data_IF_450306478308
#
_entry.id   IF_450306478308
#
_cell.length_a   1.000
_cell.length_b   1.000
_cell.length_c   1.000
_cell.angle_alpha   90.00
_cell.angle_beta   90.00
_cell.angle_gamma   90.00
#
_symmetry.space_group_name_H-M   'P 1'
#
loop_
_entity.id
_entity.type
_entity.pdbx_description
1 polymer ?
#
# COMPACT_ATOMS: atom_id res chain seq x y z
N UNK A 1 18.08 -23.24 20.25
CA UNK A 1 18.48 -21.63 20.30
C UNK A 1 18.11 -21.09 20.95
N UNK A 2 18.94 -19.91 22.17
CA UNK A 2 17.96 -18.56 22.52
C UNK A 2 17.38 -17.98 22.02
N UNK A 3 15.74 -18.12 21.36
CA UNK A 3 15.23 -16.87 20.34
C UNK A 3 15.61 -15.79 21.20
N UNK A 4 16.57 -14.21 20.13
CA UNK A 4 16.81 -13.11 20.35
C UNK A 4 15.73 -12.49 21.31
N UNK A 5 15.64 -11.16 22.18
CA UNK A 5 14.61 -10.67 22.23
C UNK A 5 14.44 -9.18 21.60
N UNK A 6 13.89 -8.67 20.68
CA UNK A 6 14.32 -7.71 19.95
C UNK A 6 14.04 -6.40 20.46
N UNK A 7 14.31 -5.48 20.09
CA UNK A 7 13.93 -3.99 21.41
C UNK A 7 12.86 -3.44 20.87
N UNK A 8 12.83 -3.92 19.05
CA UNK A 8 11.11 -2.99 18.83
C UNK A 8 10.62 -4.22 17.79
N UNK A 9 9.45 -5.31 17.96
CA UNK A 9 9.05 -5.13 16.22
C UNK A 9 8.01 -4.55 16.06
N UNK A 10 8.30 -4.19 14.55
CA UNK A 10 6.69 -3.56 13.50
C UNK A 10 6.30 -4.34 13.14
N UNK A 11 5.19 -4.81 13.04
CA UNK A 11 4.23 -5.51 12.50
C UNK A 11 3.40 -4.79 11.11
N UNK A 12 4.17 -4.90 9.97
CA UNK A 12 3.50 -4.16 8.49
C UNK A 12 4.37 -3.20 8.33
N UNK A 13 5.16 -3.54 6.98
CA UNK A 13 5.88 -3.25 6.38
C UNK A 13 5.89 -1.93 5.09
N UNK A 14 4.65 -1.38 5.41
CA UNK A 14 3.89 0.18 4.88
C UNK A 14 4.08 1.14 5.22
N UNK A 15 4.17 2.65 4.66
CA UNK A 15 4.63 3.22 4.90
C UNK A 15 4.58 4.04 6.11
N UNK A 16 4.01 3.79 7.21
CA UNK A 16 3.97 3.79 8.34
C UNK A 16 4.98 2.84 9.28
N UNK A 17 4.89 1.78 9.26
CA UNK A 17 5.72 0.88 9.38
C UNK A 17 7.45 1.20 9.51
N UNK A 18 7.84 1.49 8.00
CA UNK A 18 8.87 1.51 7.16
C UNK A 18 9.46 3.26 7.69
N UNK A 19 8.56 4.00 7.82
CA UNK A 19 8.93 5.36 8.57
C UNK A 19 9.40 5.29 9.72
N UNK A 20 8.70 4.62 10.78
CA UNK A 20 8.76 4.50 12.16
C UNK A 20 9.79 4.02 12.37
N UNK A 21 9.94 2.69 11.62
CA UNK A 21 11.60 1.98 12.04
C UNK A 21 12.56 3.05 11.04
N UNK A 22 12.54 3.92 10.47
CA UNK A 22 13.70 4.72 9.68
C UNK A 22 13.94 5.83 11.08
N UNK A 23 13.26 6.42 11.73
CA UNK A 23 13.32 7.10 12.83
C UNK A 23 13.80 6.14 14.29
N UNK A 24 13.16 5.42 14.15
CA UNK A 24 13.51 4.72 15.75
C UNK A 24 14.77 3.97 15.48
N UNK A 25 15.76 4.38 14.72
CA UNK A 25 16.81 3.56 14.66
C UNK A 25 17.61 4.24 15.09
N UNK A 26 17.52 5.39 15.39
CA UNK A 26 18.57 6.50 15.96
C UNK A 26 18.80 5.94 17.87
N UNK A 27 17.15 5.78 17.89
CA UNK A 27 17.49 5.02 19.02
C UNK A 27 17.98 4.07 19.62
N UNK A 28 17.31 2.77 18.80
CA UNK A 28 17.07 1.27 19.23
C UNK A 28 18.01 0.76 18.10
N UNK A 29 18.69 -0.63 18.54
CA UNK A 29 19.90 -1.08 17.66
C UNK A 29 18.93 -2.45 17.31
N UNK A 30 17.77 -2.92 17.31
CA UNK A 30 17.71 -4.04 17.15
C UNK A 30 15.92 -4.14 16.88
N UNK A 31 15.92 -3.91 15.55
CA UNK A 31 14.54 -3.60 14.78
C UNK A 31 14.45 -4.76 14.00
N UNK A 32 13.08 -5.18 14.12
CA UNK A 32 12.65 -6.24 13.20
C UNK A 32 10.92 -5.63 12.65
N UNK A 33 11.50 -5.67 11.31
CA UNK A 33 9.70 -5.51 10.52
C UNK A 33 9.31 -6.80 10.23
N UNK A 34 8.10 -7.15 10.41
CA UNK A 34 7.21 -8.43 10.11
C UNK A 34 6.02 -8.16 9.34
N UNK A 35 6.52 -8.57 7.64
CA UNK A 35 5.58 -7.73 6.63
C UNK A 35 4.98 -8.89 6.08
N UNK A 36 3.67 -8.95 5.39
CA UNK A 36 2.79 -10.34 5.03
C UNK A 36 3.22 -10.35 3.69
N UNK A 37 3.38 -9.26 3.13
CA UNK A 37 3.75 -9.47 1.71
C UNK A 37 4.92 -9.76 1.04
N UNK A 38 5.04 -9.86 -0.19
CA UNK A 38 6.55 -10.52 -0.63
C UNK A 38 7.84 -9.34 -0.29
N UNK A 39 7.18 -8.38 -0.76
CA UNK A 39 7.72 -7.06 -0.18
C UNK A 39 6.83 -5.76 0.06
N UNK A 40 8.07 -5.16 1.01
CA UNK A 40 7.62 -3.78 1.51
C UNK A 40 6.76 -2.50 0.88
N UNK A 41 5.50 -2.23 1.45
CA UNK A 41 5.05 -1.29 0.78
C UNK A 41 3.88 -1.21 0.97
N UNK A 42 2.80 -2.02 1.41
CA UNK A 42 1.24 -1.89 2.08
C UNK A 42 0.30 -1.07 0.57
N UNK A 43 0.50 0.05 0.98
CA UNK A 43 -1.03 0.78 0.08
C UNK A 43 0.18 1.69 -0.98
N UNK A 44 1.67 1.93 -0.51
CA UNK A 44 1.99 2.36 -1.87
C UNK A 44 3.16 0.90 -1.91
N UNK A 45 2.16 0.50 -2.84
CA UNK A 45 2.53 -0.75 -3.85
C UNK A 45 3.07 -0.71 -5.22
N UNK A 46 3.22 -1.25 -5.79
CA UNK A 46 3.75 -1.11 -7.58
C UNK A 46 4.06 -2.64 -7.66
N UNK A 47 3.16 -3.15 -8.89
CA UNK A 47 3.64 -4.70 -9.49
C UNK A 47 3.84 -4.26 -11.03
N UNK A 48 4.45 -5.48 -11.38
CA UNK A 48 5.14 -5.87 -12.98
C UNK A 48 3.38 -5.97 -13.29
N UNK A 49 2.96 -5.28 -14.94
CA UNK A 49 2.22 -5.82 -15.34
C UNK A 49 2.65 -5.81 -17.15
N UNK A 50 2.40 -7.20 -17.52
CA UNK A 50 3.52 -7.43 -18.45
C UNK A 50 5.10 -7.15 -18.81
N UNK A 51 5.10 -6.62 -19.81
CA UNK A 51 6.97 -5.66 -19.50
C UNK A 51 6.70 -4.67 -18.54
N UNK A 52 5.84 -4.00 -18.45
CA UNK A 52 5.94 -2.83 -17.30
C UNK A 52 5.70 -2.74 -16.07
N UNK A 53 5.60 -1.94 -15.65
CA UNK A 53 5.10 -1.59 -14.37
C UNK A 53 3.78 -0.86 -13.83
N UNK A 54 2.92 -0.47 -12.65
CA UNK A 54 2.11 0.19 -12.06
C UNK A 54 1.70 0.15 -10.67
N UNK A 55 1.89 1.24 -10.02
CA UNK A 55 1.56 1.45 -8.96
C UNK A 55 -0.04 1.16 -8.85
N UNK A 56 -0.58 0.21 -8.18
CA UNK A 56 -1.99 -0.16 -7.83
C UNK A 56 -2.66 0.53 -6.29
N UNK A 57 -1.84 1.21 -5.41
CA UNK A 57 -2.23 1.95 -4.27
C UNK A 57 -2.02 3.32 -4.80
N UNK A 58 -1.51 3.86 -3.68
CA UNK A 58 -1.00 4.98 -3.77
C UNK A 58 -0.26 5.50 -4.89
N UNK A 59 -1.06 6.52 -5.73
CA UNK A 59 -0.49 7.33 -7.16
C UNK A 59 0.30 8.26 -6.68
N UNK A 60 0.03 8.73 -5.83
CA UNK A 60 0.86 10.65 -5.50
C UNK A 60 0.78 10.36 -3.69
N UNK A 61 1.65 11.65 -3.65
CA UNK A 61 1.95 12.12 -2.22
C UNK A 61 1.46 13.63 -2.22
N UNK A 62 0.10 13.99 -1.35
CA UNK A 62 0.12 15.43 -1.64
C UNK A 62 0.15 15.51 0.02
N UNK A 63 1.42 16.32 0.36
CA UNK A 63 2.34 16.49 1.60
C UNK A 63 1.14 17.83 2.21
N UNK A 64 0.72 17.24 3.43
CA UNK A 64 -0.34 18.48 4.43
C UNK A 64 0.20 18.68 5.73
N UNK A 65 1.17 18.14 6.28
CA UNK A 65 1.82 17.80 7.47
C UNK A 65 3.32 18.41 7.73
N UNK A 66 3.83 18.94 8.51
CA UNK A 66 5.52 19.37 8.83
C UNK A 66 6.18 18.39 8.54
N UNK A 67 5.72 17.24 8.86
CA UNK A 67 6.35 15.84 9.00
C UNK A 67 6.58 15.23 7.85
N UNK A 68 5.65 15.04 7.28
CA UNK A 68 5.08 15.07 5.66
C UNK A 68 5.92 15.66 4.60
N UNK A 69 5.76 17.11 4.82
CA UNK A 69 7.15 17.85 3.97
C UNK A 69 8.48 17.43 4.45
N UNK A 70 8.69 17.40 5.34
CA UNK A 70 10.03 16.72 5.53
C UNK A 70 10.69 15.52 5.21
N UNK A 71 9.92 14.32 4.97
CA UNK A 71 9.67 13.21 4.59
C UNK A 71 9.89 13.58 3.02
N UNK A 72 8.94 14.87 2.14
CA UNK A 72 8.88 14.30 1.10
C UNK A 72 10.35 15.21 0.31
N UNK A 73 11.07 16.42 1.20
CA UNK A 73 12.05 16.97 1.14
C UNK A 73 13.33 16.12 1.23
N UNK A 74 13.13 15.25 1.94
CA UNK A 74 14.75 14.00 1.78
C UNK A 74 14.31 12.99 1.00
N UNK A 75 13.70 12.73 0.47
CA UNK A 75 13.17 11.78 -0.69
C UNK A 75 13.38 12.48 -2.14
N UNK A 76 12.85 13.23 -2.10
CA UNK A 76 13.34 14.15 -2.98
C UNK A 76 14.81 14.65 -3.41
N UNK A 77 15.78 14.99 -1.95
CA UNK A 77 16.97 15.16 -1.88
C UNK A 77 18.01 13.72 -2.46
N UNK A 78 17.44 12.40 -2.51
CA UNK A 78 17.45 11.12 -2.51
C UNK A 78 16.98 11.02 -4.30
N UNK A 79 16.86 11.47 -4.73
CA UNK A 79 15.65 11.41 -6.26
C UNK A 79 14.67 10.55 -5.93
N UNK A 80 14.74 9.90 -5.31
CA UNK A 80 13.35 8.98 -4.94
C UNK A 80 11.78 9.51 -5.22
N UNK A 81 11.99 10.67 -5.30
CA UNK A 81 10.28 11.76 -5.63
C UNK A 81 10.61 12.80 -6.42
N UNK A 82 9.77 12.78 -7.67
CA UNK A 82 9.18 13.89 -8.77
C UNK A 82 8.00 14.67 -8.32
N UNK A 83 8.83 16.23 -8.44
CA UNK A 83 7.10 17.17 -7.93
C UNK A 83 6.64 16.85 -9.50
N UNK A 84 5.36 16.53 -9.60
CA UNK A 84 4.14 16.63 -10.90
C UNK A 84 3.16 17.65 -10.46
N UNK A 85 2.17 18.40 -11.68
CA UNK A 85 1.65 18.89 -11.53
C UNK A 85 -0.10 18.36 -12.09
N UNK A 86 -0.51 18.22 -11.20
CA UNK A 86 -1.97 17.65 -11.35
C UNK A 86 -3.65 19.25 -11.48
N UNK A 87 -3.84 19.27 -12.59
CA UNK A 87 -4.80 20.27 -12.90
C UNK A 87 -3.63 21.61 -12.41
N UNK A 88 -4.73 22.66 -12.80
CA UNK A 88 -3.63 24.12 -12.96
C UNK A 88 -3.74 24.72 -11.43
N UNK A 89 -3.87 23.95 -10.25
CA UNK A 89 -3.07 24.31 -9.10
C UNK A 89 -2.50 23.09 -8.12
N UNK A 90 -2.62 22.03 -8.47
CA UNK A 90 -2.36 21.05 -7.57
C UNK A 90 -0.87 20.30 -7.77
N UNK A 91 0.11 20.54 -6.91
CA UNK A 91 1.22 20.17 -6.77
C UNK A 91 0.96 18.73 -6.01
N UNK A 92 1.80 17.65 -6.29
CA UNK A 92 1.71 16.74 -5.79
C UNK A 92 3.53 15.55 -6.05
N UNK A 93 3.52 14.78 -5.90
CA UNK A 93 4.75 14.12 -5.19
C UNK A 93 4.92 12.46 -5.58
N UNK A 94 5.70 12.12 -6.65
CA UNK A 94 5.28 10.53 -7.25
C UNK A 94 6.36 9.76 -7.56
N UNK A 95 6.88 8.67 -7.06
CA UNK A 95 8.22 8.17 -6.89
C UNK A 95 8.40 7.59 -8.75
N UNK A 96 9.50 7.99 -9.83
CA UNK A 96 9.64 7.20 -11.21
C UNK A 96 10.14 5.86 -11.06
N UNK A 97 10.13 5.38 -10.23
CA UNK A 97 11.00 3.91 -10.08
C UNK A 97 9.47 2.88 -9.15
N UNK A 98 8.39 3.50 -8.90
CA UNK A 98 7.44 2.72 -8.16
C UNK A 98 7.38 3.55 -6.56
N UNK A 99 5.66 3.53 -6.20
CA UNK A 99 5.37 4.13 -5.00
C UNK A 99 6.08 3.29 -4.14
N UNK A 100 6.70 1.79 -3.89
CA UNK A 100 7.17 0.63 -2.69
C UNK A 100 8.05 1.20 -3.02
N UNK A 101 9.05 1.68 -3.66
CA UNK A 101 10.69 2.36 -3.34
C UNK A 101 10.33 2.81 -1.91
N UNK A 102 9.54 4.09 -1.79
CA UNK A 102 9.38 4.78 -0.70
C UNK A 102 9.54 3.90 0.17
N UNK A 103 8.86 3.07 1.14
CA UNK A 103 9.13 1.85 2.17
C UNK A 103 10.51 1.45 2.13
N UNK A 104 10.55 0.76 1.24
CA UNK A 104 11.55 -0.02 0.85
C UNK A 104 13.17 1.11 1.32
N UNK A 105 13.17 1.92 0.56
CA UNK A 105 14.00 2.89 0.81
C UNK A 105 14.38 3.72 2.66
N UNK A 106 13.00 3.84 3.30
CA UNK A 106 12.77 3.68 4.54
C UNK A 106 13.58 2.86 5.26
N UNK A 107 13.41 1.75 4.72
CA UNK A 107 13.84 0.56 5.36
C UNK A 107 15.46 -0.17 5.58
N UNK A 108 16.06 0.80 4.89
CA UNK A 108 17.56 0.52 4.19
C UNK A 108 18.23 0.20 6.14
N UNK A 109 18.63 -0.58 5.92
CA UNK A 109 19.68 -1.83 6.52
C UNK A 109 18.97 -1.99 8.19
N UNK A 110 17.38 -1.81 8.00
CA UNK A 110 16.70 -2.71 8.79
C UNK A 110 16.08 -4.01 8.29
N UNK A 111 16.50 -5.07 9.49
CA UNK A 111 16.22 -6.20 9.40
C UNK A 111 14.32 -6.57 9.34
N UNK A 112 14.11 -7.26 7.83
CA UNK A 112 12.52 -7.47 7.55
C UNK A 112 12.24 -8.69 7.17
N UNK A 113 11.30 -9.60 7.95
CA UNK A 113 10.74 -10.79 7.68
C UNK A 113 9.74 -10.81 6.11
N UNK A 114 9.81 -10.82 5.15
CA UNK A 114 8.59 -10.87 4.44
C UNK A 114 7.68 -11.91 4.23
N UNK A 115 6.60 -12.36 3.25
CA UNK A 115 5.65 -13.51 3.58
C UNK A 115 5.29 -14.24 4.87
N UNK A 116 5.53 -13.89 5.59
CA UNK A 116 4.91 -13.52 6.99
C UNK A 116 3.59 -13.03 7.97
N UNK A 117 3.19 -13.72 7.27
CA UNK A 117 1.33 -13.18 8.16
C UNK A 117 1.54 -13.09 9.73
N UNK A 118 1.38 -12.30 10.64
CA UNK A 118 1.37 -12.20 11.74
C UNK A 118 -0.14 -12.57 12.18
N UNK A 119 -0.28 -13.92 13.04
CA UNK A 119 -1.74 -14.63 13.05
C UNK A 119 -1.90 -14.42 15.15
N UNK A 120 -0.62 -14.09 15.43
CA UNK A 120 -0.85 -14.39 16.97
C UNK A 120 -0.28 -13.32 18.16
N UNK A 121 -0.76 -12.83 18.70
CA UNK A 121 0.19 -11.74 19.62
C UNK A 121 -0.11 -11.40 21.39
N UNK A 122 0.72 -12.02 21.73
CA UNK A 122 0.47 -12.61 23.26
C UNK A 122 1.51 -11.78 23.72
N UNK A 123 1.48 -11.49 25.56
CA UNK A 123 2.30 -10.79 26.38
C UNK A 123 2.59 -12.04 27.58
N UNK A 124 4.12 -11.97 27.65
CA UNK A 124 4.05 -13.23 28.87
C UNK A 124 5.32 -12.70 29.48
N UNK A 125 5.20 -12.44 30.64
CA UNK A 125 6.21 -11.98 32.10
C UNK A 125 7.12 -10.34 31.02
N UNK A 126 6.32 -9.50 30.52
CA UNK A 126 6.65 -8.04 30.08
C UNK A 126 7.35 -8.45 28.55
N UNK A 127 7.28 -8.98 27.96
CA UNK A 127 7.68 -9.90 26.79
C UNK A 127 6.60 -9.50 25.83
N UNK A 128 6.79 -9.14 24.18
CA UNK A 128 5.70 -9.44 23.68
C UNK A 128 6.15 -10.89 22.58
N UNK A 129 5.39 -11.64 22.47
CA UNK A 129 5.17 -13.01 21.42
C UNK A 129 4.77 -12.68 20.15
N UNK A 130 5.20 -12.31 19.27
CA UNK A 130 4.77 -12.64 17.70
C UNK A 130 4.41 -13.76 16.99
N UNK A 131 3.69 -14.14 16.82
CA UNK A 131 3.50 -15.67 15.54
C UNK A 131 3.11 -15.32 14.46
N UNK A 132 4.04 -15.69 13.63
CA UNK A 132 3.93 -15.64 11.99
C UNK A 132 3.89 -17.13 11.33
N UNK A 133 2.59 -17.19 11.61
CA UNK A 133 2.81 -18.95 10.82
C UNK A 133 3.09 -19.76 11.81
N UNK A 134 4.53 -20.74 11.77
CA UNK A 134 5.00 -21.58 12.74
C UNK A 134 6.12 -20.75 13.64
N UNK A 135 6.55 -19.84 13.08
CA UNK A 135 7.68 -18.71 13.47
C UNK A 135 7.19 -17.60 14.85
N UNK A 136 7.87 -18.12 15.98
CA UNK A 136 7.50 -17.05 17.04
C UNK A 136 8.78 -15.96 17.15
N UNK A 137 8.75 -14.71 17.39
CA UNK A 137 9.60 -13.53 17.60
C UNK A 137 9.54 -12.65 18.93
N UNK A 138 9.91 -12.39 19.47
CA UNK A 138 10.08 -11.81 20.73
C UNK A 138 10.68 -10.21 20.85
N UNK A 139 9.93 -9.37 21.42
CA UNK A 139 10.52 -8.13 21.81
C UNK A 139 10.07 -7.72 22.97
N UNK A 140 10.66 -6.92 22.95
CA UNK A 140 10.49 -5.28 24.57
C UNK A 140 9.29 -4.23 23.95
N UNK A 141 9.22 -3.96 22.98
CA UNK A 141 7.76 -3.31 22.25
C UNK A 141 7.52 -3.95 21.22
N UNK A 142 6.22 -3.53 20.62
CA UNK A 142 5.56 -3.58 19.38
C UNK A 142 5.02 -2.72 18.78
N UNK A 143 4.92 -2.08 17.69
CA UNK A 143 3.64 -1.10 16.93
C UNK A 143 3.02 -2.18 15.79
N UNK A 144 1.89 -2.09 16.00
CA UNK A 144 1.23 -2.23 15.03
C UNK A 144 0.45 -1.60 14.19
N UNK A 145 0.77 -1.40 12.35
CA UNK A 145 0.48 -0.47 11.45
C UNK A 145 -0.42 -1.00 10.53
N UNK A 146 -0.71 -2.26 10.72
CA UNK A 146 -2.21 -2.38 9.90
C UNK A 146 -3.35 -1.76 10.73
N UNK A 147 -4.57 -1.90 9.13
CA UNK A 147 -5.74 -1.13 9.65
C UNK A 147 -6.26 -1.98 11.16
N UNK A 148 -6.91 -0.60 12.38
CA UNK A 148 -7.49 -1.13 13.41
C UNK A 148 -8.31 -2.33 13.35
N UNK A 149 -9.11 -2.66 12.67
CA UNK A 149 -10.08 -3.69 12.74
C UNK A 149 -9.20 -5.33 12.71
N UNK A 150 -7.97 -4.78 11.85
CA UNK A 150 -7.42 -6.18 11.59
C UNK A 150 -6.43 -6.62 13.51
N UNK A 151 -5.92 -5.61 13.76
CA UNK A 151 -5.21 -5.39 15.15
C UNK A 151 -6.22 -6.04 16.13
N UNK A 152 -7.64 -5.99 16.26
CA UNK A 152 -8.59 -6.95 16.98
C UNK A 152 -8.63 -8.50 17.13
N UNK A 153 -7.85 -8.77 15.48
CA UNK A 153 -7.93 -10.10 15.75
C UNK A 153 -6.44 -10.77 16.11
N UNK A 154 -5.46 -10.11 16.34
CA UNK A 154 -4.87 -10.35 16.35
C UNK A 154 -3.70 -10.38 17.76
N UNK A 155 -4.56 -9.79 18.68
CA UNK A 155 -3.91 -9.14 20.30
C UNK A 155 -5.28 -9.74 21.04
N UNK A 156 -4.28 -10.72 21.72
CA UNK A 156 -5.54 -11.48 22.79
C UNK A 156 -6.00 -10.28 23.75
N UNK A 157 -7.38 -10.60 23.92
CA UNK A 157 -8.23 -9.70 24.49
C UNK A 157 -7.97 -9.18 25.73
N UNK A 158 -7.88 -10.70 26.75
CA UNK A 158 -6.80 -9.82 27.70
C UNK A 158 -6.23 -8.64 28.16
N UNK A 159 -5.53 -8.43 26.60
CA UNK A 159 -4.48 -7.09 26.82
C UNK A 159 -5.67 -5.94 26.42
N UNK A 160 -6.34 -6.19 26.11
CA UNK A 160 -7.55 -5.21 25.32
C UNK A 160 -8.27 -4.77 26.25
N UNK A 161 -8.13 -5.42 27.37
CA UNK A 161 -9.78 -4.91 28.70
C UNK A 161 -9.82 -3.25 29.08
N UNK A 162 -8.18 -2.78 29.14
CA UNK A 162 -8.24 -1.17 29.72
C UNK A 162 -7.75 -0.37 28.75
N UNK A 163 -8.38 -1.18 27.43
CA UNK A 163 -8.02 0.40 26.19
C UNK A 163 -9.21 0.08 25.43
N UNK A 164 -9.90 1.40 25.28
CA UNK A 164 -10.67 1.80 24.12
C UNK A 164 -10.21 1.76 23.16
N UNK A 165 -9.77 1.13 21.82
CA UNK A 165 -9.87 1.16 20.51
C UNK A 165 -10.35 2.23 19.38
N UNK A 166 -9.58 2.98 19.21
CA UNK A 166 -10.66 3.73 17.99
C UNK A 166 -11.32 3.06 16.89
N UNK A 167 -12.63 3.70 16.63
CA UNK A 167 -13.41 2.96 15.77
C UNK A 167 -12.78 3.48 14.21
N UNK A 168 -12.45 2.87 13.42
CA UNK A 168 -12.25 3.85 11.88
C UNK A 168 -13.28 2.59 10.63
N UNK A 169 -14.27 3.39 10.37
CA UNK A 169 -14.31 2.93 9.12
C UNK A 169 -13.33 2.95 7.62
N UNK A 170 -13.72 2.06 6.57
CA UNK A 170 -12.67 2.03 5.61
C UNK A 170 -13.50 1.91 4.47
N UNK A 171 -13.49 2.61 3.53
CA UNK A 171 -13.34 2.80 2.35
C UNK A 171 -13.31 1.76 1.11
N UNK A 172 -13.73 0.57 0.28
CA UNK A 172 -13.51 -0.46 -0.11
C UNK A 172 -13.93 0.00 -1.89
N UNK A 173 -12.90 -0.70 -2.52
CA UNK A 173 -13.11 -0.59 -3.92
C UNK A 173 -12.01 -1.63 -4.74
N UNK A 174 -12.27 -1.71 -6.49
CA UNK A 174 -11.74 -2.36 -6.75
C UNK A 174 -10.20 -1.79 -7.67
N UNK A 175 -9.30 -1.89 -7.95
CA UNK A 175 -8.42 -1.38 -8.89
C UNK A 175 -8.27 -2.82 -10.15
N UNK A 176 -7.96 -2.17 -10.99
CA UNK A 176 -7.78 -2.72 -12.31
C UNK A 176 -6.17 -2.03 -12.84
N UNK A 177 -5.24 -3.20 -13.41
CA UNK A 177 -4.47 -2.61 -14.37
C UNK A 177 -3.90 -3.45 -14.98
N UNK A 178 -3.79 -2.83 -15.91
CA UNK A 178 -3.41 -3.39 -17.34
C UNK A 178 -2.83 -3.10 -18.80
N UNK A 179 -2.51 -3.58 -19.50
CA UNK A 179 -2.09 -2.82 -20.86
C UNK A 179 -3.45 -2.20 -21.35
N UNK A 180 -3.03 -1.16 -23.07
CA UNK A 180 -4.19 -0.90 -23.50
C UNK A 180 -3.60 -0.13 -24.46
N UNK A 181 -4.45 0.25 -25.23
CA UNK A 181 -4.53 1.63 -26.27
C UNK A 181 -5.79 2.25 -25.87
N UNK A 182 -5.22 4.04 -25.63
CA UNK A 182 -6.53 4.96 -24.92
C UNK A 182 -6.67 5.75 -26.00
N UNK A 183 -7.22 5.87 -26.74
CA UNK A 183 -7.93 7.36 -27.70
C UNK A 183 -7.46 8.45 -26.98
N UNK A 184 -6.76 9.61 -26.91
CA UNK A 184 -6.77 10.86 -26.33
C UNK A 184 -6.39 11.05 -24.54
N UNK A 185 -5.06 9.98 -25.00
CA UNK A 185 -4.65 9.88 -23.35
C UNK A 185 -3.46 10.73 -23.48
N UNK A 186 -2.88 11.90 -23.09
CA UNK A 186 -2.31 12.50 -23.19
C UNK A 186 -1.55 12.87 -21.35
N UNK A 187 -2.96 12.34 -20.61
CA UNK A 187 -2.63 13.30 -19.19
C UNK A 187 -2.43 12.33 -18.19
N UNK A 188 -1.58 12.31 -17.30
CA UNK A 188 -1.25 11.31 -16.49
C UNK A 188 -2.29 10.95 -15.38
N UNK A 189 -2.96 11.23 -14.98
CA UNK A 189 -4.31 11.35 -14.37
C UNK A 189 -5.49 11.88 -15.03
N UNK A 190 -6.63 11.27 -14.69
CA UNK A 190 -7.89 11.49 -15.73
C UNK A 190 -9.11 10.77 -14.77
N UNK A 191 -10.47 10.87 -14.91
CA UNK A 191 -11.55 10.57 -14.59
C UNK A 191 -12.62 10.16 -15.53
N UNK A 192 -13.57 9.34 -15.17
CA UNK A 192 -15.61 9.79 -15.95
C UNK A 192 -16.06 9.20 -14.89
N UNK A 193 -17.36 9.14 -15.50
CA UNK A 193 -18.50 8.05 -14.19
C UNK A 193 -18.58 7.15 -14.07
N UNK A 194 -17.69 6.39 -14.79
CA UNK A 194 -17.75 4.54 -14.09
C UNK A 194 -16.06 4.45 -13.70
N UNK A 195 -15.22 5.18 -13.69
CA UNK A 195 -13.74 5.32 -13.29
C UNK A 195 -13.17 6.46 -12.65
N UNK A 196 -13.29 6.39 -11.34
CA UNK A 196 -13.10 7.37 -10.14
C UNK A 196 -11.79 8.27 -10.43
N UNK A 197 -11.04 7.16 -11.24
CA UNK A 197 -9.21 7.06 -11.62
C UNK A 197 -8.64 6.72 -12.51
N UNK A 198 -8.36 7.34 -13.10
CA UNK A 198 -7.27 6.53 -13.85
C UNK A 198 -5.91 7.01 -14.06
N UNK A 199 -5.18 6.49 -14.22
CA UNK A 199 -3.69 6.70 -14.37
C UNK A 199 -3.16 5.79 -15.38
N UNK A 200 -1.76 6.73 -16.17
CA UNK A 200 -1.42 5.85 -17.22
C UNK A 200 -0.23 5.86 -16.50
N UNK A 201 0.58 4.94 -16.23
CA UNK A 201 2.02 4.77 -15.03
C UNK A 201 2.99 4.99 -16.41
N UNK A 202 3.29 5.10 -17.63
CA UNK A 202 4.30 5.31 -18.67
C UNK A 202 4.59 6.85 -18.56
N UNK A 203 3.59 7.93 -18.62
CA UNK A 203 2.65 9.21 -18.45
C UNK A 203 3.47 9.41 -17.11
N UNK A 204 3.24 8.55 -15.87
CA UNK A 204 3.61 9.40 -14.87
C UNK A 204 5.10 8.62 -14.67
N UNK A 205 5.84 8.33 -15.52
CA UNK A 205 7.23 8.32 -15.67
C UNK A 205 7.62 7.03 -15.07
N UNK A 206 7.46 5.97 -14.47
CA UNK A 206 7.57 4.43 -14.50
C UNK A 206 8.41 3.76 -15.68
N UNK A 207 9.39 3.30 -15.37
CA UNK A 207 10.19 2.91 -16.81
C UNK A 207 8.89 1.99 -17.78
N UNK A 208 7.88 2.27 -18.57
CA UNK A 208 7.33 1.82 -19.30
C UNK A 208 7.53 1.68 -20.94
N UNK A 209 7.71 0.91 -21.61
CA UNK A 209 7.61 0.72 -23.47
C UNK A 209 6.47 1.01 -23.49
N UNK A 210 5.08 0.43 -23.19
CA UNK A 210 3.89 0.54 -23.22
C UNK A 210 3.15 1.32 -22.51
N UNK A 211 1.88 1.88 -23.05
CA UNK A 211 0.86 2.61 -21.92
C UNK A 211 0.12 0.99 -20.94
N UNK A 212 1.07 1.08 -19.74
CA UNK A 212 0.30 0.79 -18.53
C UNK A 212 -0.95 1.60 -17.94
N UNK A 213 -1.88 0.99 -17.56
CA UNK A 213 -2.86 2.00 -16.84
C UNK A 213 -3.09 1.17 -15.52
N UNK A 214 -3.57 2.21 -14.38
CA UNK A 214 -3.98 2.11 -13.32
C UNK A 214 -5.62 2.79 -13.26
N UNK A 215 -6.74 1.86 -13.15
CA UNK A 215 -7.81 2.69 -12.74
C UNK A 215 -8.58 2.02 -11.52
N UNK A 216 -9.26 2.73 -10.82
CA UNK A 216 -10.32 2.90 -9.52
C UNK A 216 -11.67 2.98 -9.81
N UNK A 217 -12.39 1.61 -9.23
CA UNK A 217 -13.89 2.12 -9.74
C UNK A 217 -14.43 2.97 -8.28
N UNK A 218 -15.68 3.17 -8.38
CA UNK A 218 -15.66 3.91 -7.48
C UNK A 218 -16.54 2.74 -6.22
N UNK A 219 -16.22 3.18 -5.10
CA UNK A 219 -17.15 2.40 -4.30
C UNK A 219 -18.66 2.07 -4.03
N UNK A 220 -19.07 2.51 -4.83
CA UNK A 220 -20.91 2.15 -5.15
C UNK A 220 -21.12 1.30 -6.36
N UNK A 221 -19.96 1.33 -7.25
CA UNK A 221 -20.38 0.07 -8.29
C UNK A 221 -18.79 -0.90 -7.89
N UNK A 222 -18.07 -1.06 -6.90
CA UNK A 222 -17.37 -2.12 -6.61
C UNK A 222 -18.32 -2.48 -5.31
N UNK A 223 -19.07 -1.97 -4.65
CA UNK A 223 -19.94 -2.94 -3.47
C UNK A 223 -21.03 -3.96 -4.81
N UNK A 224 -21.44 -3.55 -5.78
CA UNK A 224 -21.89 -4.69 -6.76
C UNK A 224 -20.78 -5.54 -7.43
N UNK A 225 -19.76 -4.78 -7.62
CA UNK A 225 -18.94 -6.34 -8.25
C UNK A 225 -18.48 -7.49 -7.11
N UNK A 226 -18.19 -7.15 -5.94
CA UNK A 226 -18.00 -7.67 -4.83
C UNK A 226 -19.01 -8.95 -5.28
N UNK A 227 -20.32 -9.24 -5.09
CA UNK A 227 -21.52 -9.65 -5.10
C UNK A 227 -21.24 -10.95 -6.09
N UNK A 228 -20.49 -10.22 -7.39
CA UNK A 228 -19.98 -11.21 -8.65
C UNK A 228 -19.13 -12.68 -7.98
N UNK A 229 -19.63 -13.38 -8.81
CA UNK A 229 -18.19 -14.61 -8.85
C UNK A 229 -16.91 -13.93 -10.14
N UNK A 230 -16.03 -14.65 -9.94
CA UNK A 230 -14.43 -13.85 -10.28
C UNK A 230 -14.53 -13.25 -12.34
N UNK A 231 -15.31 -14.59 -12.96
CA UNK A 231 -15.23 -14.53 -14.20
C UNK A 231 -16.28 -13.47 -14.89
N UNK A 232 -17.23 -12.80 -13.74
CA UNK A 232 -18.28 -12.42 -14.18
C UNK A 232 -17.69 -10.84 -13.92
N UNK A 233 -17.57 -10.99 -12.58
CA UNK A 233 -16.66 -9.78 -12.34
C UNK A 233 -15.41 -9.10 -13.57
N UNK A 234 -14.39 -10.08 -13.55
CA UNK A 234 -13.66 -9.95 -15.17
C UNK A 234 -14.10 -9.32 -15.74
N UNK A 235 -15.12 -9.67 -16.57
CA UNK A 235 -15.93 -9.58 -17.98
C UNK A 235 -16.64 -8.28 -17.64
N UNK A 236 -17.41 -8.08 -16.47
CA UNK A 236 -17.78 -6.69 -16.32
C UNK A 236 -16.73 -5.44 -16.06
N UNK A 237 -15.63 -5.93 -15.83
CA UNK A 237 -14.98 -4.67 -15.51
C UNK A 237 -14.27 -4.38 -16.92
N UNK A 238 -13.95 -5.87 -17.47
CA UNK A 238 -13.66 -5.31 -18.89
C UNK A 238 -14.31 -4.47 -19.81
N UNK A 239 -16.22 -4.86 -20.06
CA UNK A 239 -17.10 -4.07 -20.53
C UNK A 239 -16.88 -2.70 -20.38
N UNK A 240 -17.05 -2.16 -18.81
CA UNK A 240 -16.88 -0.79 -18.52
C UNK A 240 -15.59 -0.15 -19.36
N UNK A 241 -13.99 -0.81 -19.08
CA UNK A 241 -12.98 -0.46 -19.70
C UNK A 241 -13.03 -0.35 -20.96
N UNK A 242 -13.62 -1.02 -21.87
CA UNK A 242 -13.54 -0.98 -23.25
C UNK A 242 -14.78 0.59 -23.37
N UNK A 243 -16.01 0.52 -23.10
CA UNK A 243 -16.76 1.65 -22.95
C UNK A 243 -16.01 3.10 -22.34
N UNK A 244 -14.97 3.26 -21.93
CA UNK A 244 -14.06 4.23 -21.55
C UNK A 244 -13.17 4.17 -22.39
N UNK A 245 -12.85 3.97 -23.92
CA UNK A 245 -12.02 4.15 -24.70
C UNK A 245 -10.99 3.01 -24.82
N UNK A 246 -10.95 2.05 -23.88
CA UNK A 246 -9.14 1.47 -23.82
C UNK A 246 -9.81 0.44 -24.68
N UNK A 247 -8.87 -0.01 -25.30
CA UNK A 247 -8.68 -0.87 -26.48
C UNK A 247 -7.43 -2.00 -26.37
N UNK A 248 -7.85 -3.24 -27.34
CA UNK A 248 -6.63 -4.07 -26.80
C UNK A 248 -6.06 -4.35 -25.49
N UNK A 249 -6.68 -4.76 -24.72
CA UNK A 249 -6.57 -4.84 -22.99
C UNK A 249 -5.75 -6.19 -22.86
N UNK A 250 -4.57 -6.15 -22.29
CA UNK A 250 -4.16 -7.40 -21.93
C UNK A 250 -3.35 -7.20 -20.71
N UNK A 251 -3.36 -8.34 -20.25
CA UNK A 251 -2.29 -8.65 -19.06
C UNK A 251 -3.46 -7.52 -17.52
N UNK A 252 -5.08 -7.60 -17.87
CA UNK A 252 -5.43 -7.68 -16.60
C UNK A 252 -5.53 -7.94 -15.24
N UNK A 253 -5.42 -7.53 -14.67
CA UNK A 253 -5.30 -8.01 -13.14
C UNK A 253 -6.26 -6.96 -12.06
N UNK A 254 -7.40 -7.20 -11.47
CA UNK A 254 -8.01 -6.76 -10.28
C UNK A 254 -7.71 -6.98 -9.03
N UNK A 255 -7.80 -6.09 -8.16
CA UNK A 255 -7.29 -6.07 -6.86
C UNK A 255 -8.83 -5.26 -6.27
N UNK A 256 -8.76 -5.90 -5.18
CA UNK A 256 -9.75 -5.25 -4.17
C UNK A 256 -9.37 -5.14 -2.89
N UNK A 257 -9.18 -3.55 -2.75
CA UNK A 257 -8.83 -3.18 -1.65
C UNK A 257 -10.37 -2.98 -0.53
N UNK A 258 -10.09 -3.67 0.43
CA UNK A 258 -11.00 -4.06 1.61
C UNK A 258 -10.79 -2.87 2.67
N UNK A 259 -9.04 -2.33 2.61
CA UNK A 259 -8.91 -1.02 3.76
C UNK A 259 -8.21 -0.05 3.02
N UNK A 260 -9.28 0.47 1.80
CA UNK A 260 -8.32 1.36 0.91
C UNK A 260 -8.33 2.71 2.22
N UNK A 261 -8.62 3.72 2.25
CA UNK A 261 -8.23 4.70 2.97
C UNK A 261 -9.70 4.74 3.90
N UNK A 262 -9.17 5.16 5.21
CA UNK A 262 -10.00 5.64 6.38
C UNK A 262 -10.99 7.04 6.10
N UNK A 263 -12.28 6.66 6.58
CA UNK A 263 -13.40 7.31 6.38
C UNK A 263 -13.77 7.96 8.10
N UNK A 264 -14.00 8.90 7.97
CA UNK A 264 -13.94 9.70 9.70
C UNK A 264 -15.58 9.38 9.85
#
# INVERSE_FOLDING_TARGET
MKSSVHDVIIVGGGISGSYLAFKLKEEFQDILIIEKSKVLGGRLCTKPVGYGMADYGCQYINPKSKELISLVHLLKKKSLLKKIEIGPKKQVYMSPYGMNKIPQYLSLGIPAVTNSFVNKITRKSGIWEVQAGSFFYFSKRIILTMPIKQVFFLIEKSLLKNYTLPTSNYEEFFTATFLAHRACSEKIFDNSDSLSWICNNKLKGLHNNENVYTVNFPPQLSFNYKKLDVESREKTIEEILNRNSFNNIKNLSIHYWKHAYSTK
#
